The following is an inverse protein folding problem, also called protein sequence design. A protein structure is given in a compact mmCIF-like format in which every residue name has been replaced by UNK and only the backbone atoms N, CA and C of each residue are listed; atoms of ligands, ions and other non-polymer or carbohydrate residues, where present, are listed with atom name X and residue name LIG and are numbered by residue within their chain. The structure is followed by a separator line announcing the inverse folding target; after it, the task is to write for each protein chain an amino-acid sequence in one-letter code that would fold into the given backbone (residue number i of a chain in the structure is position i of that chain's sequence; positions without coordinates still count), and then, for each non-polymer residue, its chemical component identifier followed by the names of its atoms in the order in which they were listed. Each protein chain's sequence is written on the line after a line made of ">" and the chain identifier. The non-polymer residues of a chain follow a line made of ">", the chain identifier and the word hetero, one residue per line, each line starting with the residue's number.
data_IF_291884713655
#
_entry.id   IF_291884713655
#
_cell.length_a   1.000
_cell.length_b   1.000
_cell.length_c   1.000
_cell.angle_alpha   90.00
_cell.angle_beta   90.00
_cell.angle_gamma   90.00
#
_symmetry.space_group_name_H-M   'P 1'
#
loop_
_entity.id
_entity.type
_entity.pdbx_description
1 polymer ?
#
# COMPACT_ATOMS: atom_id res chain seq x y z
N UNK A 1 76.64 -17.97 12.06
CA UNK A 1 75.54 -17.99 13.28
C UNK A 1 74.65 -16.73 12.88
N UNK A 2 73.62 -16.56 11.71
CA UNK A 2 72.35 -17.04 11.61
C UNK A 2 71.57 -15.94 12.30
N UNK A 3 70.72 -15.58 11.68
CA UNK A 3 69.51 -15.99 10.76
C UNK A 3 68.62 -15.01 10.17
N UNK A 4 68.44 -14.51 8.93
CA UNK A 4 67.23 -14.88 7.87
C UNK A 4 66.06 -14.80 8.68
N UNK A 5 65.09 -13.92 7.94
CA UNK A 5 63.79 -13.81 8.27
C UNK A 5 62.97 -13.36 7.15
N UNK A 6 63.02 -13.68 5.69
CA UNK A 6 62.26 -13.64 4.60
C UNK A 6 60.27 -12.93 4.81
N UNK A 7 59.81 -11.77 4.52
CA UNK A 7 58.78 -12.20 4.16
C UNK A 7 58.91 -11.19 2.75
N UNK A 8 57.72 -12.03 1.90
CA UNK A 8 57.95 -11.75 -0.04
C UNK A 8 57.12 -10.67 -0.09
N UNK A 9 57.05 -10.35 -1.71
CA UNK A 9 55.98 -9.62 -2.33
C UNK A 9 55.39 -10.34 -2.95
N UNK A 10 53.90 -9.78 -3.02
CA UNK A 10 52.78 -9.57 -4.10
C UNK A 10 51.74 -9.04 -3.96
N UNK A 11 51.14 -8.27 -5.39
CA UNK A 11 50.72 -7.19 -5.52
C UNK A 11 49.56 -7.72 -5.02
N UNK A 12 48.38 -5.79 -4.70
CA UNK A 12 46.76 -6.12 -4.69
C UNK A 12 46.40 -6.20 -5.76
N UNK A 13 45.52 -7.19 -6.05
CA UNK A 13 44.48 -7.30 -6.94
C UNK A 13 43.21 -7.39 -6.50
N UNK A 14 41.94 -6.73 -5.64
CA UNK A 14 40.81 -6.79 -5.57
C UNK A 14 39.93 -5.73 -5.14
N UNK A 15 39.63 -4.59 -5.64
CA UNK A 15 38.74 -3.86 -5.63
C UNK A 15 38.17 -2.94 -6.78
N UNK A 16 37.53 -4.14 -7.67
CA UNK A 16 36.69 -4.00 -8.80
C UNK A 16 35.73 -5.06 -9.01
N UNK A 17 35.27 -5.80 -7.84
CA UNK A 17 34.20 -6.13 -8.24
C UNK A 17 33.14 -6.47 -7.46
N UNK A 18 32.93 -5.25 -6.41
CA UNK A 18 32.24 -4.89 -5.46
C UNK A 18 31.52 -3.10 -5.95
N UNK A 19 32.15 -2.13 -7.08
CA UNK A 19 31.50 -1.24 -7.69
C UNK A 19 30.67 -1.82 -8.66
N UNK A 20 31.12 -2.78 -9.22
CA UNK A 20 30.05 -3.07 -10.45
C UNK A 20 28.69 -3.73 -10.44
N UNK A 21 28.50 -4.36 -8.79
CA UNK A 21 27.11 -5.22 -8.27
C UNK A 21 26.34 -3.46 -7.98
N UNK A 22 27.37 -3.00 -6.97
CA UNK A 22 26.24 -1.80 -6.71
C UNK A 22 25.49 -0.74 -7.30
N UNK A 23 26.31 -0.49 -9.06
CA UNK A 23 25.63 0.02 -10.00
C UNK A 23 24.90 -0.63 -10.78
N UNK A 24 24.93 -2.25 -10.83
CA UNK A 24 23.89 -2.78 -11.29
C UNK A 24 22.52 -3.09 -10.34
N UNK A 25 22.70 -2.85 -9.07
CA UNK A 25 21.59 -2.42 -8.07
C UNK A 25 20.96 -1.57 -8.18
N UNK A 26 21.53 -0.33 -8.80
CA UNK A 26 20.94 1.57 -8.86
C UNK A 26 19.95 1.27 -10.18
N UNK A 27 20.73 0.41 -11.34
CA UNK A 27 19.66 0.45 -12.79
C UNK A 27 18.51 -0.59 -11.98
N UNK A 28 18.51 -1.14 -11.80
CA UNK A 28 17.32 -2.25 -11.26
C UNK A 28 15.98 -1.93 -10.70
N UNK A 29 16.36 -0.97 -9.52
CA UNK A 29 14.74 -0.23 -9.31
C UNK A 29 14.80 0.83 -9.83
N UNK A 30 16.09 1.69 -11.01
CA UNK A 30 15.54 2.81 -12.20
C UNK A 30 14.95 1.66 -12.97
N UNK A 31 14.91 0.61 -13.63
CA UNK A 31 14.09 0.18 -14.68
C UNK A 31 12.77 -0.34 -14.10
N UNK A 32 12.22 -0.15 -12.90
CA UNK A 32 10.74 -0.77 -12.34
C UNK A 32 10.26 0.61 -12.37
N UNK A 33 10.75 1.89 -12.67
CA UNK A 33 10.06 3.08 -12.46
C UNK A 33 9.70 3.13 -14.04
N UNK A 34 10.42 2.68 -15.00
CA UNK A 34 10.03 3.00 -16.50
C UNK A 34 8.38 1.84 -17.01
N UNK A 35 8.93 0.29 -16.57
CA UNK A 35 7.97 -0.49 -17.36
C UNK A 35 6.82 -0.45 -16.84
N UNK A 36 6.56 0.66 -15.91
CA UNK A 36 5.29 1.04 -15.93
C UNK A 36 4.23 1.70 -16.55
N UNK A 37 4.92 2.27 -17.38
CA UNK A 37 4.83 2.96 -18.34
C UNK A 37 4.62 2.37 -19.83
N UNK A 38 5.14 1.54 -20.19
CA UNK A 38 5.16 0.99 -21.50
C UNK A 38 4.15 -0.29 -22.37
N UNK A 39 3.02 -0.38 -21.41
CA UNK A 39 2.63 -1.48 -22.26
C UNK A 39 1.08 -0.68 -22.37
N UNK A 40 1.27 0.10 -23.33
CA UNK A 40 -0.08 0.54 -24.13
C UNK A 40 0.72 0.47 -25.48
N UNK A 41 0.40 -0.38 -26.45
CA UNK A 41 0.71 -0.61 -27.48
C UNK A 41 -0.03 -2.02 -27.64
N UNK A 42 -1.36 -1.29 -29.06
CA UNK A 42 -2.39 -2.35 -29.60
C UNK A 42 -1.69 -3.35 -30.48
N UNK A 43 -2.26 -4.26 -30.43
CA UNK A 43 -1.86 -5.88 -31.62
C UNK A 43 -3.59 -6.60 -31.35
N UNK A 44 -3.48 -6.32 -32.43
CA UNK A 44 -4.78 -6.88 -32.78
C UNK A 44 -4.93 -8.26 -33.78
N UNK A 45 -5.39 -9.69 -32.97
CA UNK A 45 -5.66 -10.53 -34.02
C UNK A 45 -6.68 -11.14 -33.50
N UNK A 46 -6.69 -12.10 -34.93
CA UNK A 46 -8.37 -12.63 -35.43
C UNK A 46 -9.09 -13.12 -34.22
N UNK A 47 -10.16 -13.58 -34.37
CA UNK A 47 -11.43 -14.41 -33.42
C UNK A 47 -11.50 -15.61 -33.81
N UNK A 48 -11.53 -16.50 -33.04
CA UNK A 48 -12.74 -17.64 -33.14
C UNK A 48 -13.13 -18.27 -32.12
N UNK A 49 -14.35 -19.29 -32.16
CA UNK A 49 -15.13 -19.54 -30.74
C UNK A 49 -14.97 -20.43 -30.12
N UNK A 50 -15.27 -21.12 -28.94
CA UNK A 50 -16.16 -21.82 -28.67
C UNK A 50 -16.62 -22.50 -26.93
N UNK A 51 -17.82 -21.74 -26.47
CA UNK A 51 -18.55 -22.25 -25.76
C UNK A 51 -18.06 -23.06 -24.02
N UNK A 52 -18.52 -21.97 -23.18
CA UNK A 52 -19.44 -22.92 -21.57
C UNK A 52 -19.43 -23.18 -20.59
N UNK A 53 -19.82 -22.22 -19.51
CA UNK A 53 -20.61 -22.47 -18.53
C UNK A 53 -19.93 -21.98 -17.13
N UNK A 54 -20.16 -21.88 -16.33
CA UNK A 54 -19.70 -21.71 -14.80
C UNK A 54 -18.97 -20.84 -14.19
N UNK A 55 -18.93 -19.65 -13.75
CA UNK A 55 -18.23 -19.33 -12.51
C UNK A 55 -19.06 -17.62 -12.14
N UNK A 56 -18.93 -17.08 -11.04
CA UNK A 56 -19.47 -15.94 -10.58
C UNK A 56 -18.72 -14.59 -10.70
N UNK A 57 -19.76 -13.69 -11.06
CA UNK A 57 -19.90 -12.14 -11.49
C UNK A 57 -18.59 -11.35 -11.13
N UNK A 58 -16.95 -11.22 -11.71
CA UNK A 58 -16.26 -9.98 -11.17
C UNK A 58 -16.86 -8.89 -11.96
N UNK A 59 -17.41 -7.72 -11.86
CA UNK A 59 -17.09 -6.45 -12.20
C UNK A 59 -16.27 -5.97 -12.92
N UNK A 60 -15.86 -5.94 -13.82
CA UNK A 60 -14.69 -5.41 -14.48
C UNK A 60 -14.94 -3.91 -15.36
N UNK A 61 -14.67 -2.90 -14.93
CA UNK A 61 -15.32 -1.32 -15.40
C UNK A 61 -14.10 -1.23 -16.89
N UNK A 62 -14.91 -1.10 -17.87
CA UNK A 62 -14.22 -0.47 -19.10
C UNK A 62 -14.20 0.60 -19.17
N UNK A 63 -13.35 1.58 -19.80
CA UNK A 63 -13.01 2.75 -19.95
C UNK A 63 -13.62 2.49 -21.71
N UNK A 64 -14.68 3.84 -21.69
CA UNK A 64 -15.09 4.15 -23.14
C UNK A 64 -15.04 5.93 -22.84
N UNK A 65 -13.50 6.54 -23.52
CA UNK A 65 -13.38 8.08 -23.88
C UNK A 65 -14.21 8.22 -24.87
N UNK A 66 -14.54 9.01 -24.50
CA UNK A 66 -15.76 10.46 -25.68
C UNK A 66 -15.41 11.71 -25.53
N UNK A 67 -15.30 12.18 -26.70
CA UNK A 67 -14.39 12.88 -27.03
C UNK A 67 -14.92 14.77 -26.87
N UNK A 68 -14.17 15.65 -26.95
CA UNK A 68 -14.27 17.15 -27.07
C UNK A 68 -15.49 17.60 -27.57
N UNK A 69 -15.98 18.16 -27.12
CA UNK A 69 -17.26 19.06 -27.55
C UNK A 69 -17.05 20.67 -27.71
N UNK A 70 -16.43 21.41 -28.21
CA UNK A 70 -15.94 23.10 -28.79
C UNK A 70 -17.18 24.08 -28.18
N UNK A 71 -16.81 25.17 -27.64
CA UNK A 71 -17.52 25.99 -27.32
C UNK A 71 -17.51 27.08 -28.37
N UNK A 72 -18.70 27.70 -28.57
CA UNK A 72 -18.83 29.41 -29.18
C UNK A 72 -19.93 29.82 -28.44
N UNK A 73 -19.97 31.03 -28.66
CA UNK A 73 -20.86 32.10 -27.63
C UNK A 73 -21.87 32.62 -28.08
N UNK A 74 -22.49 33.34 -26.52
CA UNK A 74 -23.65 34.71 -27.12
C UNK A 74 -24.70 34.29 -26.79
N UNK A 75 -25.09 35.06 -25.85
CA UNK A 75 -26.10 36.17 -25.93
C UNK A 75 -26.65 36.66 -24.24
N UNK A 76 -26.53 37.91 -24.82
CA UNK A 76 -26.53 38.57 -23.37
C UNK A 76 -28.17 39.05 -23.02
N UNK A 77 -28.95 38.56 -21.91
CA UNK A 77 -30.14 39.48 -21.40
C UNK A 77 -29.98 39.69 -19.83
N UNK A 78 -29.78 41.09 -19.62
CA UNK A 78 -30.42 41.43 -18.27
C UNK A 78 -31.51 41.67 -18.20
N UNK A 79 -32.05 41.39 -16.88
CA UNK A 79 -32.83 41.98 -16.48
C UNK A 79 -33.19 41.56 -15.28
N UNK A 80 -32.99 42.58 -13.85
CA UNK A 80 -33.78 43.04 -12.45
C UNK A 80 -33.42 41.97 -11.33
N UNK A 81 -32.74 42.18 -10.29
CA UNK A 81 -32.68 42.29 -8.92
C UNK A 81 -34.32 43.13 -8.70
N UNK A 82 -34.92 41.76 -7.66
CA UNK A 82 -36.21 42.29 -7.18
C UNK A 82 -36.30 41.18 -6.11
N UNK A 83 -36.09 42.29 -4.92
CA UNK A 83 -36.12 41.52 -3.25
C UNK A 83 -37.64 41.34 -2.86
N UNK A 84 -37.76 40.12 -2.62
CA UNK A 84 -39.31 39.88 -2.18
C UNK A 84 -38.93 39.23 -0.84
N UNK A 85 -39.23 39.72 0.37
CA UNK A 85 -39.50 39.70 1.99
C UNK A 85 -39.49 37.88 1.87
N UNK A 86 -38.59 37.20 2.74
CA UNK A 86 -38.89 35.88 3.78
C UNK A 86 -40.04 35.83 4.53
N UNK A 87 -40.75 35.10 4.45
CA UNK A 87 -41.77 34.50 5.25
C UNK A 87 -42.08 32.81 5.21
N UNK A 88 -41.59 32.34 6.36
CA UNK A 88 -41.50 31.07 6.83
C UNK A 88 -42.80 30.20 6.59
N UNK A 89 -42.79 29.02 5.03
CA UNK A 89 -44.02 27.97 5.09
C UNK A 89 -42.80 26.67 5.21
N UNK A 90 -42.88 26.06 6.12
CA UNK A 90 -42.28 24.68 6.47
C UNK A 90 -43.30 23.59 5.08
N UNK A 91 -42.28 23.82 4.41
CA UNK A 91 -43.50 22.48 3.56
C UNK A 91 -41.92 21.39 3.64
N UNK A 92 -42.48 20.10 3.78
CA UNK A 92 -41.97 18.59 3.89
C UNK A 92 -41.67 18.36 2.49
N UNK A 93 -40.05 18.77 1.67
CA UNK A 93 -39.98 18.54 0.37
C UNK A 93 -39.93 17.12 0.27
N UNK A 94 -41.13 16.20 -0.01
CA UNK A 94 -40.68 15.25 -0.76
C UNK A 94 -39.80 15.02 -1.51
N UNK A 95 -39.17 14.35 -2.04
CA UNK A 95 -38.09 14.31 -3.10
C UNK A 95 -39.20 14.01 -4.23
N UNK A 96 -39.19 14.85 -5.03
CA UNK A 96 -39.98 14.31 -6.23
C UNK A 96 -38.67 14.11 -7.44
N UNK A 97 -38.17 12.66 -7.74
CA UNK A 97 -37.70 12.41 -8.80
C UNK A 97 -38.01 12.96 -9.98
N UNK A 98 -36.93 13.87 -11.13
CA UNK A 98 -37.87 14.67 -12.52
C UNK A 98 -38.45 13.28 -13.15
N UNK A 99 -39.54 12.84 -13.15
CA UNK A 99 -40.01 11.94 -14.54
C UNK A 99 -39.52 12.26 -15.40
N UNK A 100 -38.20 11.83 -16.35
CA UNK A 100 -37.58 11.97 -17.41
C UNK A 100 -37.57 10.65 -18.31
N UNK A 101 -38.12 10.34 -19.83
CA UNK A 101 -38.26 9.65 -20.26
C UNK A 101 -36.96 8.86 -20.92
N UNK A 102 -37.31 7.44 -21.20
CA UNK A 102 -36.66 6.84 -22.09
C UNK A 102 -34.97 6.02 -20.39
N UNK A 103 -35.68 4.70 -20.26
CA UNK A 103 -34.96 3.53 -20.34
C UNK A 103 -33.75 3.64 -19.36
N UNK A 104 -32.93 4.57 -18.76
CA UNK A 104 -32.60 4.79 -17.74
C UNK A 104 -31.90 3.51 -16.78
N UNK A 105 -31.30 2.47 -16.73
CA UNK A 105 -31.72 1.67 -15.76
C UNK A 105 -30.96 2.28 -14.34
N UNK A 106 -31.82 2.07 -13.22
CA UNK A 106 -31.76 2.74 -12.03
C UNK A 106 -30.28 2.63 -11.30
N UNK A 107 -29.69 1.51 -11.50
CA UNK A 107 -28.35 1.02 -10.94
C UNK A 107 -27.26 2.16 -12.13
N UNK A 108 -28.08 2.69 -13.15
CA UNK A 108 -26.62 3.62 -14.41
C UNK A 108 -27.08 4.93 -13.60
N UNK A 109 -28.35 5.06 -12.85
CA UNK A 109 -28.24 6.74 -11.94
C UNK A 109 -27.79 6.52 -10.92
N UNK A 110 -27.71 5.72 -9.92
CA UNK A 110 -27.02 5.74 -8.48
C UNK A 110 -25.77 5.51 -9.14
N UNK A 111 -25.14 4.77 -9.75
CA UNK A 111 -23.88 4.81 -10.07
C UNK A 111 -23.49 6.65 -10.53
N UNK A 112 -23.97 6.83 -11.21
CA UNK A 112 -23.20 8.04 -11.97
C UNK A 112 -23.39 9.40 -10.78
N UNK A 113 -24.45 9.12 -9.52
CA UNK A 113 -25.21 10.04 -8.28
C UNK A 113 -23.90 9.52 -7.73
N UNK A 114 -23.47 7.92 -6.95
CA UNK A 114 -21.88 8.14 -6.12
C UNK A 114 -21.03 8.54 -6.90
N UNK A 115 -20.94 8.17 -7.88
CA UNK A 115 -19.49 9.04 -8.37
C UNK A 115 -19.38 10.76 -8.66
N UNK A 116 -20.35 11.02 -8.69
CA UNK A 116 -20.76 13.18 -8.67
C UNK A 116 -20.71 13.31 -7.28
N UNK A 117 -21.14 12.40 -6.12
CA UNK A 117 -21.20 12.72 -4.83
C UNK A 117 -19.38 12.56 -4.30
N UNK A 118 -18.88 10.80 -4.97
CA UNK A 118 -17.78 11.02 -4.38
C UNK A 118 -16.75 11.87 -4.89
N UNK A 119 -16.52 12.73 -6.28
CA UNK A 119 -16.15 13.70 -6.71
C UNK A 119 -16.03 14.81 -5.85
N UNK A 120 -17.22 15.08 -5.45
CA UNK A 120 -17.17 16.89 -4.95
C UNK A 120 -16.78 16.55 -3.31
N UNK A 121 -17.38 15.16 -2.52
CA UNK A 121 -16.75 15.03 -1.59
C UNK A 121 -15.47 14.43 -1.33
N UNK A 122 -14.52 14.00 -2.01
CA UNK A 122 -12.91 13.64 -2.13
C UNK A 122 -12.57 15.11 -2.18
N UNK A 123 -12.71 16.50 -3.09
CA UNK A 123 -12.18 17.84 -3.33
C UNK A 123 -13.09 18.31 -2.18
N UNK A 124 -13.65 18.57 -1.36
CA UNK A 124 -14.75 19.55 -0.34
C UNK A 124 -14.60 19.09 0.76
N UNK A 125 -15.07 17.84 0.75
CA UNK A 125 -15.24 17.14 2.55
C UNK A 125 -14.08 16.00 3.23
N UNK A 126 -13.81 15.27 2.25
CA UNK A 126 -12.80 14.02 2.85
C UNK A 126 -12.12 14.91 3.59
N UNK A 127 -11.33 15.81 3.47
CA UNK A 127 -10.15 16.54 3.89
C UNK A 127 -10.62 16.87 5.15
N UNK A 128 -11.53 17.91 5.67
CA UNK A 128 -12.20 17.81 6.73
C UNK A 128 -12.75 17.02 7.85
N UNK A 129 -13.73 15.99 7.31
CA UNK A 129 -14.02 15.22 7.84
C UNK A 129 -12.77 14.08 8.18
N UNK A 130 -11.93 13.82 7.90
CA UNK A 130 -10.54 13.64 8.37
C UNK A 130 -9.91 14.53 9.67
N UNK A 131 -9.92 15.46 9.39
CA UNK A 131 -9.30 16.35 10.62
C UNK A 131 -10.49 15.89 11.68
N UNK A 132 -11.56 16.60 11.41
CA UNK A 132 -12.46 16.59 12.85
C UNK A 132 -13.02 15.50 13.29
N UNK A 133 -12.93 14.29 12.24
CA UNK A 133 -13.10 12.62 13.13
C UNK A 133 -11.48 12.80 14.16
N UNK A 134 -10.51 12.81 13.65
CA UNK A 134 -9.00 12.86 14.15
C UNK A 134 -9.09 13.57 15.83
N UNK A 135 -9.38 15.05 15.32
CA UNK A 135 -9.68 15.75 16.63
C UNK A 135 -10.35 14.95 17.70
N UNK A 136 -11.76 14.66 17.26
CA UNK A 136 -12.49 14.08 17.98
C UNK A 136 -11.63 13.27 18.93
N UNK A 137 -11.50 12.24 18.25
CA UNK A 137 -11.13 10.82 18.81
C UNK A 137 -9.23 10.97 19.79
N UNK A 138 -8.85 11.84 19.39
CA UNK A 138 -7.40 12.27 20.11
C UNK A 138 -7.90 13.32 21.34
N UNK A 139 -8.95 13.99 21.34
CA UNK A 139 -9.45 15.21 22.23
C UNK A 139 -10.31 14.21 23.44
N UNK A 140 -11.12 13.35 22.98
CA UNK A 140 -12.31 12.04 23.41
C UNK A 140 -11.36 10.91 24.32
N UNK A 141 -10.00 10.83 24.56
CA UNK A 141 -9.36 9.85 24.46
C UNK A 141 -10.11 8.89 25.56
N UNK A 142 -10.70 9.37 26.64
CA UNK A 142 -11.53 8.86 27.91
C UNK A 142 -12.78 8.13 27.39
N UNK A 143 -13.43 8.46 26.24
CA UNK A 143 -14.18 7.46 25.51
C UNK A 143 -14.30 6.43 24.82
N UNK A 144 -15.12 5.44 25.32
CA UNK A 144 -14.59 4.18 24.41
C UNK A 144 -15.18 4.33 23.09
N UNK A 145 -14.91 5.63 22.13
CA UNK A 145 -15.51 5.52 20.82
C UNK A 145 -14.64 4.35 20.20
N UNK A 146 -15.74 4.13 19.43
CA UNK A 146 -15.44 2.98 18.18
C UNK A 146 -14.99 3.23 17.09
N UNK A 147 -13.69 3.05 16.98
CA UNK A 147 -12.49 4.08 15.87
C UNK A 147 -12.52 3.45 14.42
N UNK A 148 -13.29 1.55 14.26
CA UNK A 148 -13.97 0.78 13.42
C UNK A 148 -14.06 1.92 12.22
N UNK A 149 -15.11 2.82 12.20
CA UNK A 149 -15.74 3.63 10.73
C UNK A 149 -14.97 4.26 10.50
N UNK A 150 -13.93 4.99 10.79
CA UNK A 150 -12.80 5.91 11.28
C UNK A 150 -11.47 5.43 10.07
N UNK A 151 -11.62 4.18 10.59
CA UNK A 151 -10.44 3.47 9.53
C UNK A 151 -10.89 3.21 8.42
N UNK A 152 -12.30 2.64 8.19
CA UNK A 152 -13.35 2.02 7.02
C UNK A 152 -13.05 2.88 6.04
N UNK A 153 -13.56 4.60 6.67
CA UNK A 153 -13.54 5.80 5.36
C UNK A 153 -12.13 6.02 5.16
N UNK A 154 -10.97 5.85 5.89
CA UNK A 154 -9.66 5.92 5.19
C UNK A 154 -9.57 4.69 4.02
N UNK A 155 -9.94 3.66 4.42
CA UNK A 155 -9.39 2.45 3.64
C UNK A 155 -10.03 2.70 2.38
N UNK A 156 -11.48 2.61 2.34
CA UNK A 156 -12.42 3.24 1.02
C UNK A 156 -11.92 4.46 0.22
N UNK A 157 -11.67 5.76 1.07
CA UNK A 157 -11.78 7.02 -0.04
C UNK A 157 -10.75 7.58 -0.23
N UNK A 158 -9.40 7.06 0.40
CA UNK A 158 -8.15 7.09 0.06
C UNK A 158 -7.51 6.59 -1.17
N UNK A 159 -8.25 5.24 -1.75
CA UNK A 159 -8.02 4.94 -2.78
C UNK A 159 -8.49 5.54 -4.16
N UNK A 160 -9.46 6.98 -4.12
CA UNK A 160 -10.03 7.71 -5.03
C UNK A 160 -8.77 8.91 -4.91
N UNK A 161 -8.04 9.25 -4.23
CA UNK A 161 -7.01 10.13 -4.32
C UNK A 161 -6.18 9.81 -5.88
N UNK A 162 -5.66 8.62 -5.84
CA UNK A 162 -5.25 8.76 -6.99
C UNK A 162 -5.72 8.48 -8.18
N UNK A 163 -6.94 8.09 -8.27
CA UNK A 163 -7.82 8.64 -9.74
C UNK A 163 -8.55 9.35 -9.16
N UNK A 164 -8.47 10.85 -8.83
CA UNK A 164 -9.42 12.02 -9.57
C UNK A 164 -8.75 13.33 -9.46
N UNK A 165 -7.39 13.00 -10.25
CA UNK A 165 -6.62 14.74 -9.96
C UNK A 165 -6.71 15.75 -8.74
N UNK A 166 -6.77 15.00 -7.65
CA UNK A 166 -6.98 15.79 -6.38
C UNK A 166 -5.77 16.68 -6.24
N UNK A 167 -5.70 17.53 -5.88
CA UNK A 167 -4.57 18.86 -5.31
C UNK A 167 -3.80 18.20 -4.25
N UNK A 168 -2.82 18.40 -3.84
CA UNK A 168 -2.50 17.83 -2.63
C UNK A 168 -2.71 18.91 -1.45
N UNK A 169 -3.04 20.03 -1.70
CA UNK A 169 -3.71 20.97 -0.84
C UNK A 169 -4.75 20.35 -0.44
N UNK A 170 -5.96 19.55 -0.47
CA UNK A 170 -7.13 18.63 -0.70
C UNK A 170 -6.65 17.70 0.43
N UNK A 171 -5.52 17.15 0.43
CA UNK A 171 -5.23 15.38 1.04
C UNK A 171 -4.26 15.90 1.92
N UNK A 172 -3.77 16.96 2.43
CA UNK A 172 -2.55 17.44 3.12
C UNK A 172 -2.76 16.92 4.84
N UNK A 173 -3.99 16.27 4.99
CA UNK A 173 -4.26 15.78 6.36
C UNK A 173 -4.21 14.21 6.55
N UNK A 174 -4.38 14.06 5.83
CA UNK A 174 -4.50 12.02 5.18
C UNK A 174 -2.65 11.94 4.78
N UNK A 175 -1.99 12.92 4.43
CA UNK A 175 -0.90 12.80 4.26
C UNK A 175 0.40 12.91 5.36
N UNK A 176 -0.51 13.26 6.64
CA UNK A 176 0.11 14.23 7.68
C UNK A 176 0.78 12.76 8.80
N UNK A 177 2.29 13.19 9.10
CA UNK A 177 2.51 11.84 10.36
C UNK A 177 1.64 11.97 11.47
N UNK A 178 1.24 12.85 11.80
CA UNK A 178 0.18 12.82 13.15
C UNK A 178 -0.83 11.55 13.07
N UNK A 179 -1.47 11.46 11.39
CA UNK A 179 -2.29 10.69 11.22
C UNK A 179 -1.46 9.13 11.30
N UNK A 180 -0.23 9.46 10.84
CA UNK A 180 0.01 7.46 10.45
C UNK A 180 0.17 6.95 11.80
N UNK A 181 0.99 7.98 12.76
CA UNK A 181 1.27 7.88 14.24
C UNK A 181 -0.22 7.35 14.87
N UNK A 182 -1.35 8.27 14.54
CA UNK A 182 -1.84 7.87 15.38
C UNK A 182 -2.79 6.64 14.94
N UNK A 183 -2.81 6.40 13.56
CA UNK A 183 -2.93 4.91 13.28
C UNK A 183 -2.35 3.81 13.47
N UNK A 184 -1.33 3.95 13.82
CA UNK A 184 0.35 3.06 14.39
C UNK A 184 -0.47 2.04 15.54
N UNK A 185 -0.37 3.49 16.85
CA UNK A 185 -0.94 3.65 18.04
C UNK A 185 -2.10 2.92 18.19
N UNK A 186 -3.29 3.18 17.29
CA UNK A 186 -4.68 2.35 17.56
C UNK A 186 -4.30 1.10 16.80
N UNK A 187 -3.46 0.98 16.16
CA UNK A 187 -3.15 -0.76 15.57
C UNK A 187 -2.10 -1.60 16.36
N UNK A 188 -1.47 -1.09 17.39
CA UNK A 188 -0.67 -1.49 18.58
C UNK A 188 -1.48 -1.76 19.60
N UNK A 189 -2.70 -0.64 20.23
CA UNK A 189 -3.92 -1.01 21.15
C UNK A 189 -4.48 -2.12 20.71
N UNK A 190 -5.05 -2.13 19.35
CA UNK A 190 -6.08 -3.41 19.19
C UNK A 190 -5.69 -4.64 18.81
N UNK A 191 -3.96 -4.33 18.52
CA UNK A 191 -3.32 -6.02 18.53
C UNK A 191 -2.82 -6.47 19.98
N UNK A 192 -2.92 -5.42 20.99
CA UNK A 192 -2.93 -5.97 21.94
C UNK A 192 -4.30 -6.67 23.20
N UNK A 193 -5.18 -6.00 22.62
CA UNK A 193 -6.25 -6.17 22.97
C UNK A 193 -6.99 -7.35 22.37
N UNK A 194 -6.49 -8.12 20.77
CA UNK A 194 -6.87 -9.00 20.11
C UNK A 194 -5.70 -10.33 21.40
N UNK A 195 -4.74 -10.01 21.35
CA UNK A 195 -3.90 -11.26 22.23
C UNK A 195 -4.87 -11.55 23.51
N UNK A 196 -4.98 -10.30 24.22
CA UNK A 196 -5.78 -10.45 25.53
C UNK A 196 -6.86 -11.12 25.25
N UNK A 197 -7.61 -11.17 24.32
CA UNK A 197 -9.09 -11.55 23.67
C UNK A 197 -8.77 -12.81 23.07
N UNK A 198 -7.64 -13.50 22.53
CA UNK A 198 -6.98 -14.27 22.17
C UNK A 198 -6.67 -15.42 23.65
N UNK A 199 -5.92 -15.28 24.35
CA UNK A 199 -5.59 -15.91 25.87
C UNK A 199 -7.15 -16.09 26.70
N UNK A 200 -7.97 -15.06 27.06
CA UNK A 200 -9.28 -15.19 27.41
C UNK A 200 -10.52 -15.97 26.60
N UNK A 201 -10.09 -16.51 25.43
CA UNK A 201 -11.36 -17.08 24.66
C UNK A 201 -12.56 -16.32 24.68
N UNK A 202 -12.79 -14.72 24.23
CA UNK A 202 -13.45 -14.32 24.32
C UNK A 202 -14.48 -14.26 23.30
N UNK A 203 -15.72 -14.36 23.03
CA UNK A 203 -16.66 -13.76 22.21
C UNK A 203 -16.29 -13.28 20.53
N UNK A 204 -15.69 -11.75 21.66
CA UNK A 204 -15.60 -10.89 20.34
C UNK A 204 -14.25 -10.69 19.67
N UNK A 205 -13.76 -11.91 19.34
CA UNK A 205 -12.28 -11.96 18.87
C UNK A 205 -12.51 -11.60 17.57
N UNK A 206 -13.80 -11.83 17.10
CA UNK A 206 -13.71 -11.35 15.40
C UNK A 206 -13.54 -10.11 15.39
N UNK A 207 -14.31 -9.27 16.37
CA UNK A 207 -14.81 -8.21 16.08
C UNK A 207 -12.87 -7.12 15.95
N UNK A 208 -12.27 -8.03 17.02
CA UNK A 208 -10.86 -7.21 17.04
C UNK A 208 -10.39 -7.54 15.50
N UNK A 209 -10.43 -8.83 15.01
CA UNK A 209 -9.55 -8.88 14.26
C UNK A 209 -10.21 -7.83 12.96
N UNK A 210 -11.21 -8.20 12.65
CA UNK A 210 -11.80 -7.00 11.59
C UNK A 210 -11.67 -5.42 11.59
N UNK A 211 -11.21 -5.67 13.13
CA UNK A 211 -10.58 -3.84 13.31
C UNK A 211 -9.38 -4.05 13.16
N UNK A 212 -8.32 -4.88 13.66
CA UNK A 212 -6.87 -5.02 13.26
C UNK A 212 -7.01 -4.73 11.60
N UNK A 213 -7.01 -5.59 10.82
CA UNK A 213 -7.21 -4.97 9.23
C UNK A 213 -8.25 -4.01 8.69
N UNK A 214 -8.92 -3.39 9.39
CA UNK A 214 -8.97 -2.16 8.91
C UNK A 214 -8.31 -1.12 9.13
N UNK A 215 -7.27 -1.22 9.92
CA UNK A 215 -6.21 -0.51 10.45
C UNK A 215 -5.17 -0.42 9.45
N UNK A 216 -4.50 -1.72 9.47
CA UNK A 216 -3.48 -2.34 8.32
C UNK A 216 -3.96 -1.55 7.08
N UNK A 217 -5.58 -2.25 6.91
CA UNK A 217 -5.64 -1.63 5.44
C UNK A 217 -6.01 -0.29 4.64
N UNK A 218 -6.10 0.95 6.37
CA UNK A 218 -6.12 2.12 5.92
C UNK A 218 -4.59 2.99 5.96
N UNK A 219 -3.58 2.31 6.70
CA UNK A 219 -2.46 2.47 6.60
C UNK A 219 -1.35 1.92 5.25
N UNK A 220 -1.98 1.02 4.64
CA UNK A 220 -1.73 0.90 3.34
C UNK A 220 -2.17 1.79 1.83
N UNK A 221 -3.74 2.15 2.36
CA UNK A 221 -3.77 3.32 1.55
C UNK A 221 -3.55 4.71 1.62
N UNK A 222 -3.34 5.04 2.84
CA UNK A 222 -2.31 6.17 3.19
C UNK A 222 -1.01 6.42 2.64
N UNK A 223 0.11 4.81 2.52
CA UNK A 223 0.89 4.88 2.66
C UNK A 223 1.20 4.95 0.70
N UNK A 224 0.46 4.35 0.02
CA UNK A 224 0.18 4.25 -0.99
C UNK A 224 -0.22 5.84 -1.74
N UNK A 225 -1.40 6.76 -0.71
CA UNK A 225 -1.33 8.30 -1.25
C UNK A 225 0.46 8.75 -1.45
N UNK A 226 0.50 9.16 -0.47
CA UNK A 226 2.14 8.92 0.11
C UNK A 226 3.13 9.01 -1.49
N UNK A 227 3.58 7.95 -1.56
CA UNK A 227 4.28 7.27 -2.35
C UNK A 227 3.90 7.94 -3.95
N UNK A 228 2.40 7.77 -4.04
CA UNK A 228 1.78 8.57 -5.40
C UNK A 228 2.51 9.57 -5.30
N UNK A 229 2.06 10.83 -4.52
CA UNK A 229 2.32 12.33 -4.54
C UNK A 229 4.03 12.36 -5.09
N UNK A 230 4.53 11.86 -3.95
CA UNK A 230 6.16 11.65 -3.97
C UNK A 230 6.92 11.26 -5.25
N UNK A 231 6.46 10.32 -5.99
CA UNK A 231 6.59 10.18 -7.56
C UNK A 231 6.05 10.95 -8.44
N UNK A 232 5.21 11.43 -8.48
CA UNK A 232 4.18 12.20 -9.60
C UNK A 232 4.57 13.39 -9.41
N UNK A 233 5.04 14.06 -8.13
CA UNK A 233 5.60 15.34 -7.49
C UNK A 233 6.65 15.79 -7.53
N UNK A 234 8.02 14.86 -7.92
CA UNK A 234 9.42 14.77 -7.98
C UNK A 234 10.18 15.82 -8.93
N UNK A 235 9.53 16.62 -9.95
CA UNK A 235 9.48 18.39 -10.31
C UNK A 235 8.66 19.53 -9.80
N UNK A 236 8.15 19.25 -9.06
CA UNK A 236 7.32 20.10 -8.58
C UNK A 236 7.64 20.75 -7.03
N UNK A 237 7.59 22.17 -6.77
CA UNK A 237 7.83 22.53 -5.38
C UNK A 237 7.11 21.92 -4.45
N UNK A 238 6.25 21.39 -4.80
CA UNK A 238 4.99 20.58 -3.98
C UNK A 238 5.87 19.29 -3.03
N UNK A 239 7.24 18.92 -3.94
CA UNK A 239 7.82 17.77 -3.44
C UNK A 239 8.44 18.00 -2.19
N UNK A 240 9.17 19.36 -2.12
CA UNK A 240 10.27 19.58 -1.37
C UNK A 240 9.17 20.00 0.26
N UNK A 241 7.58 20.47 0.12
CA UNK A 241 7.28 21.03 0.37
C UNK A 241 6.85 19.63 1.76
N UNK A 242 5.91 18.53 0.16
CA UNK A 242 5.89 17.64 0.93
C UNK A 242 7.44 16.27 1.82
N UNK A 243 7.96 16.08 1.28
CA UNK A 243 9.57 16.39 2.10
C UNK A 243 9.45 16.80 3.74
N UNK A 244 9.51 18.28 3.37
CA UNK A 244 9.46 18.84 4.78
C UNK A 244 8.40 18.42 5.71
N UNK A 245 7.19 18.51 5.21
CA UNK A 245 6.21 18.09 5.98
C UNK A 245 6.61 16.72 6.59
N UNK A 246 6.85 15.78 5.56
CA UNK A 246 7.19 14.39 6.38
C UNK A 246 8.71 14.34 7.67
N UNK A 247 9.47 15.20 6.73
CA UNK A 247 10.55 15.39 7.91
C UNK A 247 10.37 15.95 9.37
N UNK A 248 9.17 16.51 9.34
CA UNK A 248 9.09 17.06 10.50
C UNK A 248 10.11 18.38 10.46
N UNK A 249 10.53 19.64 11.28
CA UNK A 249 11.59 20.17 11.68
C UNK A 249 12.72 18.97 12.97
N UNK A 250 13.88 18.97 11.69
CA UNK A 250 14.93 18.27 11.88
C UNK A 250 14.75 17.50 13.27
N UNK A 251 14.01 16.50 13.72
CA UNK A 251 14.17 15.70 14.79
C UNK A 251 13.96 14.31 14.69
N UNK A 252 14.72 13.49 15.99
CA UNK A 252 14.69 12.55 16.41
C UNK A 252 13.11 11.96 16.04
N UNK A 253 12.01 12.02 16.51
CA UNK A 253 10.58 11.95 15.77
C UNK A 253 10.56 10.99 14.97
N UNK A 254 10.86 12.16 13.78
CA UNK A 254 10.89 11.31 12.42
C UNK A 254 11.50 10.14 11.75
N UNK A 255 12.78 9.72 12.94
CA UNK A 255 13.50 8.45 13.02
C UNK A 255 11.98 7.28 14.14
N UNK A 256 12.11 7.93 15.03
CA UNK A 256 10.76 7.03 15.50
C UNK A 256 9.64 6.57 14.83
N UNK A 257 8.81 7.41 14.30
CA UNK A 257 7.95 6.79 13.57
C UNK A 257 8.23 5.96 12.75
N UNK A 258 8.82 6.00 11.53
CA UNK A 258 9.34 5.27 10.49
C UNK A 258 9.90 3.68 11.09
N UNK A 259 10.20 3.45 12.33
CA UNK A 259 10.07 2.62 13.04
C UNK A 259 9.22 1.89 13.71
N UNK A 260 8.47 2.89 14.74
CA UNK A 260 7.25 2.18 14.80
C UNK A 260 6.36 1.31 13.58
N UNK A 261 6.15 2.45 12.58
CA UNK A 261 5.59 2.12 11.32
C UNK A 261 5.74 0.44 10.78
N UNK A 262 7.17 0.35 10.40
CA UNK A 262 7.73 -0.61 10.28
C UNK A 262 7.48 -2.03 11.04
N UNK A 263 7.56 -1.69 12.50
CA UNK A 263 7.32 -2.54 13.44
C UNK A 263 6.40 -3.35 14.03
N UNK A 264 4.96 -2.22 13.79
CA UNK A 264 3.91 -3.04 13.81
C UNK A 264 3.57 -3.90 12.35
N UNK A 265 3.53 -3.90 11.47
CA UNK A 265 3.84 -5.28 10.74
C UNK A 265 4.79 -6.78 10.90
N UNK A 266 6.28 -6.43 11.15
CA UNK A 266 6.69 -7.46 12.50
C UNK A 266 5.98 -8.12 13.43
N UNK A 267 5.30 -7.17 14.07
CA UNK A 267 4.55 -7.54 15.39
C UNK A 267 3.64 -8.00 14.84
N UNK A 268 2.64 -7.60 13.83
CA UNK A 268 1.52 -8.39 13.80
C UNK A 268 1.86 -9.41 12.55
N UNK A 269 2.86 -9.62 12.03
CA UNK A 269 3.01 -10.75 11.33
C UNK A 269 3.53 -11.88 12.12
N UNK A 270 4.37 -11.78 12.91
CA UNK A 270 4.88 -12.83 14.48
C UNK A 270 3.68 -13.24 14.87
N UNK A 271 2.47 -12.22 15.27
CA UNK A 271 1.59 -12.90 15.84
C UNK A 271 0.34 -13.34 15.15
N UNK A 272 0.52 -13.57 13.51
CA UNK A 272 -0.65 -14.15 12.72
C UNK A 272 -0.75 -15.51 13.31
N UNK A 273 -2.18 -16.13 13.52
CA UNK A 273 -2.58 -16.96 13.82
C UNK A 273 -3.74 -17.54 12.90
N UNK A 274 -3.99 -18.95 12.23
CA UNK A 274 -4.56 -19.10 11.28
C UNK A 274 -5.92 -19.65 11.31
N UNK A 275 -5.76 -19.69 12.88
CA UNK A 275 -7.39 -20.53 13.41
C UNK A 275 -8.13 -19.05 13.05
N UNK A 276 -7.16 -18.19 13.43
CA UNK A 276 -8.27 -16.91 14.24
C UNK A 276 -8.53 -16.37 12.90
N UNK A 277 -7.16 -15.61 12.13
CA UNK A 277 -7.22 -14.57 11.46
C UNK A 277 -7.10 -15.26 9.91
N UNK A 278 -7.63 -14.64 8.82
CA UNK A 278 -8.18 -15.46 7.86
C UNK A 278 -6.87 -15.13 6.98
N UNK A 279 -6.48 -16.07 6.16
CA UNK A 279 -4.87 -15.40 5.19
C UNK A 279 -4.83 -14.28 4.18
N UNK A 280 -6.32 -13.96 4.02
CA UNK A 280 -6.25 -12.76 3.47
C UNK A 280 -5.34 -11.67 4.36
N UNK A 281 -5.65 -11.39 5.52
CA UNK A 281 -5.06 -10.52 6.48
C UNK A 281 -3.50 -10.66 6.43
N UNK A 282 -3.19 -12.15 6.50
CA UNK A 282 -1.96 -12.11 6.34
C UNK A 282 -1.35 -11.55 5.15
N UNK A 283 -1.98 -12.04 3.77
CA UNK A 283 -1.33 -11.41 2.59
C UNK A 283 -1.44 -9.71 3.30
N UNK A 284 -2.47 -9.36 2.67
CA UNK A 284 -2.27 -7.68 3.32
C UNK A 284 -1.71 -7.25 3.98
N UNK A 285 -1.23 -7.84 5.55
CA UNK A 285 0.05 -7.59 5.83
C UNK A 285 1.27 -7.30 5.21
N UNK A 286 1.60 -8.58 4.27
CA UNK A 286 2.74 -8.80 3.34
C UNK A 286 2.81 -7.88 2.73
N UNK A 287 1.89 -7.39 1.80
CA UNK A 287 1.78 -6.49 1.05
C UNK A 287 2.35 -5.24 1.60
N UNK A 288 1.61 -4.80 2.88
CA UNK A 288 1.24 -3.50 2.91
C UNK A 288 2.81 -3.66 3.82
N UNK A 289 3.65 -4.29 4.02
CA UNK A 289 4.84 -4.46 4.71
C UNK A 289 6.10 -4.16 3.67
N UNK A 290 5.84 -4.24 2.31
CA UNK A 290 6.36 -4.57 1.27
C UNK A 290 6.38 -3.16 0.44
N UNK A 291 4.76 -2.35 0.70
CA UNK A 291 4.85 -1.03 0.09
C UNK A 291 5.38 0.00 1.15
N UNK A 292 5.44 -0.43 2.61
CA UNK A 292 6.52 0.62 3.44
C UNK A 292 7.53 0.77 3.35
N UNK A 293 8.31 -0.48 3.17
CA UNK A 293 9.98 -0.82 2.74
C UNK A 293 10.04 -0.16 1.59
N UNK A 294 9.50 -0.69 0.63
CA UNK A 294 9.54 0.49 -0.97
C UNK A 294 9.25 1.82 -0.66
N UNK A 295 8.78 2.20 0.09
CA UNK A 295 8.58 4.11 0.68
C UNK A 295 9.80 4.44 1.61
N UNK A 296 10.46 3.72 1.87
CA UNK A 296 11.61 4.11 3.11
C UNK A 296 13.02 3.70 2.20
N UNK A 297 12.82 2.74 1.40
CA UNK A 297 14.08 2.65 -0.05
C UNK A 297 14.17 3.86 -0.55
N UNK A 298 12.75 4.15 -1.41
CA UNK A 298 12.79 5.55 -2.11
C UNK A 298 13.05 6.72 -1.12
N UNK A 299 13.36 6.71 -0.05
CA UNK A 299 13.72 8.15 0.76
C UNK A 299 14.55 7.94 1.33
N UNK A 300 15.43 6.25 1.63
CA UNK A 300 16.45 6.64 2.37
C UNK A 300 17.66 7.36 2.43
N UNK A 301 17.96 8.40 0.96
CA UNK A 301 18.88 9.78 1.24
C UNK A 301 18.34 10.96 2.12
N UNK A 302 17.05 11.02 2.33
CA UNK A 302 16.81 11.66 2.70
C UNK A 302 16.77 11.70 4.51
N UNK A 303 16.80 10.38 5.14
CA UNK A 303 17.06 10.00 6.49
C UNK A 303 17.57 9.20 7.18
N UNK A 304 18.77 8.97 6.37
CA UNK A 304 19.67 8.68 7.40
C UNK A 304 19.39 6.88 7.66
N UNK A 305 17.99 5.76 6.72
CA UNK A 305 17.60 5.39 6.97
C UNK A 305 18.10 3.69 7.14
N UNK A 306 19.02 4.06 5.73
CA UNK A 306 19.82 2.50 5.24
C UNK A 306 20.35 1.47 6.29
N UNK A 307 20.79 1.92 7.07
CA UNK A 307 21.07 1.28 8.36
C UNK A 307 19.89 0.96 9.29
N UNK A 308 18.94 1.38 9.60
CA UNK A 308 17.82 0.87 9.94
C UNK A 308 16.97 0.13 9.37
N UNK A 309 16.85 0.21 7.65
CA UNK A 309 16.00 -0.35 6.98
C UNK A 309 16.43 -2.10 7.49
N UNK A 310 18.03 -2.18 6.89
CA UNK A 310 18.87 -3.36 6.77
C UNK A 310 18.54 -3.93 8.21
N UNK A 311 18.35 -3.34 9.46
CA UNK A 311 18.62 -4.11 10.70
C UNK A 311 17.13 -4.57 10.95
N UNK A 312 16.19 -3.56 10.26
CA UNK A 312 14.98 -4.21 10.52
C UNK A 312 14.25 -5.45 9.50
N UNK A 313 15.05 -5.41 8.43
CA UNK A 313 15.19 -6.68 7.51
C UNK A 313 14.89 -8.07 8.19
N UNK A 314 16.71 -7.96 8.80
CA UNK A 314 17.44 -8.84 9.62
C UNK A 314 16.29 -9.56 10.70
N UNK A 315 15.38 -8.95 11.40
CA UNK A 315 14.35 -9.22 12.37
C UNK A 315 13.54 -10.28 11.16
N UNK A 316 12.86 -10.26 10.10
CA UNK A 316 12.15 -11.58 9.30
C UNK A 316 13.02 -12.36 9.06
N UNK A 317 13.99 -12.77 9.40
CA UNK A 317 14.88 -14.22 9.41
C UNK A 317 14.71 -15.35 10.44
N UNK A 318 13.89 -14.44 11.45
CA UNK A 318 13.43 -15.28 12.11
C UNK A 318 12.37 -16.57 12.01
N UNK A 319 12.51 -17.70 11.92
CA UNK A 319 12.32 -18.73 11.64
C UNK A 319 10.51 -18.79 11.75
N UNK A 320 9.56 -18.49 12.68
CA UNK A 320 8.21 -18.30 13.00
C UNK A 320 7.99 -17.24 12.28
N UNK A 321 8.49 -16.09 11.99
CA UNK A 321 8.12 -15.33 10.80
C UNK A 321 7.94 -15.64 9.39
N UNK A 322 9.56 -15.76 8.69
CA UNK A 322 9.31 -16.27 7.73
C UNK A 322 8.64 -17.78 7.17
N UNK A 323 8.18 -18.70 8.53
CA UNK A 323 7.35 -19.00 8.44
C UNK A 323 5.92 -18.78 7.79
N UNK A 324 5.73 -17.94 8.04
CA UNK A 324 4.38 -16.98 7.41
C UNK A 324 3.92 -16.71 6.15
N UNK A 325 5.70 -16.36 5.83
CA UNK A 325 5.68 -16.09 4.10
C UNK A 325 5.91 -17.16 3.62
N UNK A 326 6.28 -18.87 4.11
CA UNK A 326 6.06 -19.58 3.68
C UNK A 326 5.19 -20.25 3.32
N UNK A 327 4.19 -19.85 4.21
CA UNK A 327 2.69 -20.12 4.18
C UNK A 327 2.23 -19.68 2.83
N UNK A 328 2.26 -18.59 2.86
CA UNK A 328 1.64 -17.32 2.09
C UNK A 328 2.80 -18.23 0.67
N UNK A 329 3.88 -18.12 0.17
CA UNK A 329 4.08 -18.86 -1.08
C UNK A 329 4.08 -20.11 -1.42
N UNK A 330 3.49 -21.13 -0.46
CA UNK A 330 2.99 -22.31 -0.64
C UNK A 330 2.18 -22.46 -1.52
N UNK A 331 0.99 -21.15 -1.41
CA UNK A 331 -0.21 -21.00 -2.33
C UNK A 331 0.25 -19.74 -3.46
N UNK A 332 1.61 -19.75 -4.39
CA UNK A 332 1.74 -19.12 -5.25
C UNK A 332 1.07 -18.68 -6.21
N UNK A 333 0.20 -20.19 -6.66
CA UNK A 333 -0.66 -20.38 -7.90
C UNK A 333 -2.56 -19.09 -7.63
N UNK A 334 -2.49 -19.37 -6.63
CA UNK A 334 -3.74 -18.58 -6.19
C UNK A 334 -3.73 -17.07 -5.77
N UNK A 335 -2.36 -16.82 -5.53
CA UNK A 335 -1.74 -15.52 -5.16
C UNK A 335 -1.73 -14.22 -6.43
N UNK A 336 -2.07 -12.95 -6.00
CA UNK A 336 -1.93 -12.20 -6.69
C UNK A 336 -0.27 -11.81 -7.15
N UNK A 337 -0.27 -11.66 -8.40
CA UNK A 337 1.55 -10.59 -8.81
C UNK A 337 2.16 -10.16 -7.61
N UNK A 338 1.35 -9.09 -7.17
CA UNK A 338 2.11 -8.28 -6.08
C UNK A 338 2.04 -8.68 -4.80
N UNK A 339 1.60 -9.95 -4.34
CA UNK A 339 1.83 -11.14 -2.88
C UNK A 339 2.62 -11.78 -3.42
N UNK A 340 2.85 -12.53 -4.56
CA UNK A 340 4.14 -13.25 -4.91
C UNK A 340 5.42 -12.39 -4.78
N UNK A 341 5.33 -11.40 -5.43
CA UNK A 341 6.66 -10.23 -5.49
C UNK A 341 6.90 -9.92 -4.26
N UNK A 342 5.72 -9.51 -3.03
CA UNK A 342 6.22 -9.16 -2.05
C UNK A 342 6.68 -10.42 -0.88
N UNK A 343 5.90 -11.69 -1.17
CA UNK A 343 6.69 -12.57 -0.36
C UNK A 343 8.54 -12.95 -0.99
N UNK A 344 8.90 -12.92 -2.17
CA UNK A 344 9.73 -12.93 -2.65
C UNK A 344 10.72 -12.14 -2.79
N UNK A 345 10.72 -10.46 -2.91
CA UNK A 345 11.44 -9.84 -2.59
C UNK A 345 11.95 -9.66 -0.68
N UNK A 346 10.76 -10.08 -0.05
CA UNK A 346 11.73 -10.33 1.48
C UNK A 346 12.37 -11.58 1.63
N UNK A 347 12.36 -12.77 1.16
CA UNK A 347 13.35 -13.42 1.08
C UNK A 347 14.25 -13.36 0.25
N UNK A 348 14.61 -12.62 -0.73
CA UNK A 348 15.81 -12.18 -1.59
C UNK A 348 16.66 -11.36 -0.38
N UNK A 349 15.73 -10.07 0.18
CA UNK A 349 16.78 -9.42 0.47
C UNK A 349 17.46 -10.13 2.26
N UNK A 350 17.00 -10.69 2.67
CA UNK A 350 16.69 -12.12 3.78
C UNK A 350 18.53 -12.95 3.32
N UNK A 351 18.21 -13.47 2.18
CA UNK A 351 19.21 -14.22 1.78
C UNK A 351 21.21 -13.77 1.84
N UNK A 352 20.54 -12.29 1.00
CA UNK A 352 21.31 -11.23 0.63
C UNK A 352 22.05 -10.45 2.11
N UNK A 353 21.21 -10.25 2.66
CA UNK A 353 21.72 -9.77 4.65
C UNK A 353 22.03 -10.80 5.31
N UNK A 354 22.04 -12.11 4.71
CA UNK A 354 22.34 -13.06 5.89
C UNK A 354 23.57 -13.81 5.38
N UNK A 355 24.17 -13.74 4.02
CA UNK A 355 25.45 -14.01 3.57
C UNK A 355 24.86 -15.15 3.12
N UNK A 356 23.74 -15.86 2.16
CA UNK A 356 23.56 -16.68 1.66
C UNK A 356 23.03 -17.98 2.72
N UNK A 357 23.57 -18.26 3.54
CA UNK A 357 22.95 -19.51 4.51
C UNK A 357 21.40 -19.71 4.56
N UNK A 358 21.06 -20.60 3.63
CA UNK A 358 20.00 -20.94 3.24
C UNK A 358 19.42 -21.95 4.21
N UNK A 359 20.13 -22.23 5.40
CA UNK A 359 19.85 -23.14 6.20
C UNK A 359 18.65 -22.52 7.61
N UNK A 360 18.11 -21.52 7.33
CA UNK A 360 17.76 -20.62 8.32
C UNK A 360 16.22 -20.75 8.03
N UNK A 361 15.71 -20.89 6.36
CA UNK A 361 14.41 -20.89 5.58
C UNK A 361 14.03 -22.01 6.59
N UNK A 362 12.46 -22.12 6.75
CA UNK A 362 11.20 -22.93 7.31
C UNK A 362 11.57 -24.30 5.87
N UNK A 363 11.13 -25.30 6.06
CA UNK A 363 11.03 -26.33 5.09
C UNK A 363 10.23 -26.32 4.34
N UNK A 364 8.87 -25.71 4.68
CA UNK A 364 8.39 -24.95 3.79
C UNK A 364 7.87 -24.24 2.58
N UNK A 365 9.57 -23.22 2.55
CA UNK A 365 9.80 -22.94 1.80
C UNK A 365 10.64 -23.58 1.36
N UNK A 366 11.78 -23.93 0.92
CA UNK A 366 12.34 -24.97 0.65
C UNK A 366 11.35 -25.84 -0.41
N UNK A 367 10.48 -26.76 0.11
CA UNK A 367 9.56 -27.71 -0.32
C UNK A 367 9.16 -26.78 -1.39
N UNK A 368 8.35 -25.47 -1.61
CA UNK A 368 7.99 -24.27 -2.75
C UNK A 368 8.60 -24.36 -3.40
N UNK A 369 10.13 -24.00 -3.29
CA UNK A 369 11.34 -23.31 -4.13
C UNK A 369 11.59 -25.19 -5.16
N UNK A 370 11.39 -26.11 -4.21
CA UNK A 370 11.69 -27.09 -5.34
C UNK A 370 10.52 -27.74 -5.78
N UNK A 371 9.37 -27.38 -5.77
CA UNK A 371 8.46 -27.75 -6.30
C UNK A 371 8.26 -26.23 -7.44
N UNK A 372 8.99 -25.78 -7.59
CA UNK A 372 8.88 -24.31 -8.43
C UNK A 372 10.13 -24.47 -9.83
N UNK A 373 11.43 -25.09 -9.00
CA UNK A 373 12.44 -25.54 -10.25
C UNK A 373 12.08 -26.78 -10.79
N UNK A 374 11.36 -28.27 -10.30
CA UNK A 374 11.13 -29.11 -10.73
C UNK A 374 10.27 -28.90 -11.74
N UNK A 375 9.03 -28.28 -11.43
CA UNK A 375 8.32 -28.02 -12.88
C UNK A 375 9.09 -27.10 -13.98
N UNK A 376 9.51 -26.34 -13.48
CA UNK A 376 9.83 -25.68 -14.29
C UNK A 376 9.05 -23.94 -14.41
N UNK A 377 8.13 -23.93 -13.25
CA UNK A 377 7.14 -23.40 -13.58
C UNK A 377 7.56 -21.90 -12.54
N UNK A 378 8.34 -20.92 -13.16
CA UNK A 378 9.17 -19.48 -12.84
C UNK A 378 7.51 -18.55 -12.65
N UNK A 379 7.39 -18.16 -11.95
CA UNK A 379 6.07 -16.96 -11.26
C UNK A 379 6.57 -14.98 -11.78
N UNK A 380 8.00 -15.40 -12.44
CA UNK A 380 8.73 -14.52 -13.32
C UNK A 380 10.11 -14.89 -13.78
N UNK A 381 10.48 -14.28 -14.73
CA UNK A 381 11.94 -14.61 -15.24
C UNK A 381 12.99 -13.95 -14.39
N UNK A 382 12.41 -12.59 -13.56
CA UNK A 382 13.09 -11.97 -12.21
C UNK A 382 13.65 -12.68 -11.23
N UNK A 383 13.13 -14.16 -10.94
CA UNK A 383 13.20 -14.97 -9.83
C UNK A 383 13.95 -16.48 -10.40
N UNK A 384 14.34 -16.57 -11.43
CA UNK A 384 14.74 -17.94 -11.43
C UNK A 384 16.22 -17.98 -11.26
N UNK A 385 17.14 -16.69 -10.67
CA UNK A 385 18.42 -16.53 -10.17
C UNK A 385 17.82 -16.98 -8.51
N UNK A 386 17.28 -16.36 -8.17
CA UNK A 386 16.84 -16.62 -6.36
C UNK A 386 16.40 -18.09 -6.07
N UNK A 387 15.93 -18.58 -7.04
CA UNK A 387 15.13 -20.01 -6.61
C UNK A 387 16.51 -21.38 -6.79
N UNK A 388 17.07 -20.69 -8.01
CA UNK A 388 18.53 -21.53 -8.10
C UNK A 388 19.27 -21.03 -6.54
N UNK A 389 19.56 -20.08 -6.41
CA UNK A 389 20.51 -19.80 -5.35
C UNK A 389 19.92 -20.41 -3.85
N UNK A 390 19.14 -20.85 -3.74
CA UNK A 390 18.27 -21.37 -2.92
C UNK A 390 18.33 -23.08 -2.75
N UNK A 391 18.27 -23.54 -4.12
CA UNK A 391 17.99 -24.58 -3.98
C UNK A 391 19.66 -25.31 -4.06
N UNK A 392 20.47 -25.04 -5.01
CA UNK A 392 21.74 -24.98 -4.85
C UNK A 392 22.85 -24.76 -3.98
#
# INVERSE_FOLDING_TARGET
>A
MDKQGKKSNFPEQHSISRSVNKEKNTKYLLKESLLLNENCGLKKNNIKDIKSKNAPVRHQYDDKIHKTITINPISKRKIKLRMKKFTKKKSKTKFNLPISPNKVPIEVCITHFLQNFTLRFMRNGFNTLVAEVYNLLTTNSQLNIDTSPYFWILTYFCRFCKLGGIELKSIRRIISFKLISFSVHEGLKISEQLMIAKRQRSPDIQLRVRHLHLVIMSIKEIVQVIKFYLLSSVSSPIYSELIKDLKGSNSSESIIWAKDLMSIFLLCIRHYDSNIQPIEYLHDLIITNHIVLSLFDNLKDFWNLNYSITSHIKKFAAPDIMYKYGIVLQNYKGNSELVNDAVLTMIHHIIEEMGNSSVFFPPIIFKTFLNLYVKKEYLSKKWSDLIEDVIL
#
